data_IF_259677986925
#
_entry.id   IF_259677986925
#
_cell.length_a   1.000
_cell.length_b   1.000
_cell.length_c   1.000
_cell.angle_alpha   90.00
_cell.angle_beta   90.00
_cell.angle_gamma   90.00
#
_symmetry.space_group_name_H-M   'P 1'
#
loop_
_entity.id
_entity.type
_entity.pdbx_description
1 polymer ?
#
# COMPACT_ATOMS: atom_id res chain seq x y z
N UNK A 1 -24.71 77.05 -2.42
CA UNK A 1 -25.05 76.07 -1.15
C UNK A 1 -26.54 76.72 -0.99
N UNK A 2 -27.61 75.30 -0.97
CA UNK A 2 -27.44 74.46 -0.43
C UNK A 2 -28.16 73.38 -1.21
N UNK A 3 -27.16 72.03 -1.31
CA UNK A 3 -28.23 70.73 -1.62
C UNK A 3 -29.33 70.64 -1.19
N UNK A 4 -30.54 69.84 -0.80
CA UNK A 4 -31.32 69.44 0.23
C UNK A 4 -32.41 68.47 -1.15
N UNK A 5 -32.16 67.53 -2.06
CA UNK A 5 -32.86 66.64 -2.58
C UNK A 5 -33.64 65.86 -1.10
N UNK A 6 -34.34 65.88 -1.01
CA UNK A 6 -35.34 65.36 0.38
C UNK A 6 -36.44 64.20 0.00
N UNK A 7 -35.83 63.03 -1.28
CA UNK A 7 -36.58 62.00 -1.26
C UNK A 7 -37.61 61.52 -0.29
N UNK A 8 -39.46 61.68 0.00
CA UNK A 8 -40.03 61.86 1.14
C UNK A 8 -40.84 60.40 0.76
N UNK A 9 -39.49 59.46 1.22
CA UNK A 9 -40.04 58.32 1.22
C UNK A 9 -40.45 58.07 2.55
N UNK A 10 -41.68 58.03 2.28
CA UNK A 10 -43.16 57.66 3.24
C UNK A 10 -43.07 55.95 3.96
N UNK A 11 -41.90 55.63 4.95
CA UNK A 11 -42.17 54.70 6.01
C UNK A 11 -42.99 55.23 6.79
N UNK A 12 -44.26 53.57 6.34
CA UNK A 12 -45.56 53.74 7.38
C UNK A 12 -45.31 52.64 8.60
N UNK A 13 -44.76 53.24 10.19
CA UNK A 13 -44.59 53.22 10.79
C UNK A 13 -45.34 51.26 11.43
N UNK A 14 -44.72 51.31 12.00
CA UNK A 14 -45.32 50.07 13.34
C UNK A 14 -46.67 50.24 13.58
N UNK A 15 -47.26 49.24 13.36
CA UNK A 15 -48.54 49.40 14.58
C UNK A 15 -48.79 47.75 15.18
N UNK A 16 -47.82 47.52 16.39
CA UNK A 16 -48.64 46.27 16.72
C UNK A 16 -50.34 46.17 17.12
N UNK A 17 -51.04 45.59 16.86
CA UNK A 17 -52.22 44.96 16.98
C UNK A 17 -51.92 43.34 17.12
N UNK A 18 -52.09 42.45 17.84
CA UNK A 18 -52.56 41.18 18.12
C UNK A 18 -53.75 40.68 17.35
N UNK A 19 -53.62 39.92 16.42
CA UNK A 19 -54.75 38.59 16.57
C UNK A 19 -54.48 37.64 15.26
N UNK A 20 -54.07 36.61 15.78
CA UNK A 20 -54.62 35.46 14.71
C UNK A 20 -54.47 35.36 13.02
N UNK A 21 -53.70 34.65 12.29
CA UNK A 21 -53.33 33.60 11.97
C UNK A 21 -52.32 33.38 10.55
N UNK A 22 -51.27 33.58 11.12
CA UNK A 22 -50.10 32.77 10.46
C UNK A 22 -49.54 31.51 10.73
N UNK A 23 -49.25 30.38 9.90
CA UNK A 23 -48.55 28.84 10.59
C UNK A 23 -47.46 29.47 11.38
N UNK A 24 -47.11 29.31 12.47
CA UNK A 24 -46.08 29.26 13.13
C UNK A 24 -45.13 28.94 12.48
N UNK A 25 -44.09 29.64 12.14
CA UNK A 25 -42.38 29.47 11.91
C UNK A 25 -41.90 29.03 13.03
N UNK A 26 -42.22 28.13 13.29
CA UNK A 26 -41.08 27.09 14.55
C UNK A 26 -39.49 27.30 13.79
N UNK A 27 -39.29 28.26 14.58
CA UNK A 27 -37.48 28.34 14.64
C UNK A 27 -37.44 26.94 15.06
N UNK A 28 -36.67 26.04 14.21
CA UNK A 28 -36.39 24.75 14.36
C UNK A 28 -34.86 25.01 14.94
N UNK A 29 -34.77 24.87 16.22
CA UNK A 29 -33.53 25.28 16.88
C UNK A 29 -32.23 24.02 15.47
N UNK A 30 -31.77 24.31 15.09
CA UNK A 30 -31.20 23.24 13.92
C UNK A 30 -29.58 22.84 14.95
N UNK A 31 -28.92 23.22 16.38
CA UNK A 31 -28.31 23.20 16.88
C UNK A 31 -28.24 21.57 17.64
N UNK A 32 -29.37 21.18 17.25
CA UNK A 32 -29.52 20.09 18.57
C UNK A 32 -29.67 18.67 17.20
N UNK A 33 -29.31 19.08 15.83
CA UNK A 33 -29.23 17.97 14.95
C UNK A 33 -27.66 17.41 15.11
N UNK A 34 -27.91 15.81 15.06
CA UNK A 34 -26.31 15.04 14.69
C UNK A 34 -25.49 15.05 13.73
N UNK A 35 -24.06 15.67 13.99
CA UNK A 35 -23.36 16.28 13.23
C UNK A 35 -23.53 15.15 11.91
N UNK A 36 -23.58 15.72 11.01
CA UNK A 36 -23.72 14.90 9.59
C UNK A 36 -22.37 13.75 9.42
N UNK A 37 -22.78 12.40 8.89
CA UNK A 37 -21.74 12.02 8.69
C UNK A 37 -20.75 12.23 7.23
N UNK A 38 -19.55 11.69 6.68
CA UNK A 38 -18.79 12.46 5.42
C UNK A 38 -19.74 11.38 4.85
N UNK A 39 -20.00 9.95 5.21
CA UNK A 39 -20.99 9.13 4.64
C UNK A 39 -22.13 9.05 3.82
N UNK A 40 -22.88 9.93 4.68
CA UNK A 40 -24.40 10.66 4.66
C UNK A 40 -24.23 12.09 3.56
N UNK A 41 -23.04 12.84 3.38
CA UNK A 41 -22.80 14.10 3.24
C UNK A 41 -22.64 13.12 1.64
N UNK A 42 -21.56 12.50 1.43
CA UNK A 42 -21.38 11.33 -0.08
C UNK A 42 -22.55 11.09 -0.71
N UNK A 43 -23.32 10.21 0.15
CA UNK A 43 -24.67 9.73 0.03
C UNK A 43 -25.49 11.01 -0.17
N UNK A 44 -25.85 11.59 0.07
CA UNK A 44 -26.65 12.80 0.00
C UNK A 44 -26.17 13.33 -1.51
N UNK A 45 -24.93 13.87 -2.00
CA UNK A 45 -24.57 13.83 -3.02
C UNK A 45 -24.54 12.80 -4.00
N UNK A 46 -24.14 11.73 -3.82
CA UNK A 46 -24.50 11.07 -4.49
C UNK A 46 -26.00 11.01 -5.27
N UNK A 47 -27.19 11.25 -4.56
CA UNK A 47 -28.15 11.42 -4.69
C UNK A 47 -28.83 12.71 -5.80
N UNK A 48 -27.69 13.81 -6.09
CA UNK A 48 -28.41 14.63 -7.16
C UNK A 48 -27.69 13.96 -8.54
N UNK A 49 -26.65 12.65 -8.89
CA UNK A 49 -26.22 12.01 -9.67
C UNK A 49 -27.73 11.48 -10.69
N UNK A 50 -27.49 11.49 -11.78
CA UNK A 50 -28.40 10.21 -12.34
C UNK A 50 -28.30 8.78 -12.34
N UNK A 51 -29.12 7.93 -12.35
CA UNK A 51 -29.16 6.42 -11.83
C UNK A 51 -27.73 5.21 -13.12
N UNK A 52 -27.47 5.90 -14.12
CA UNK A 52 -26.56 4.95 -14.68
C UNK A 52 -24.72 5.45 -13.94
N UNK A 53 -25.07 6.55 -13.32
CA UNK A 53 -23.60 6.80 -13.25
C UNK A 53 -23.69 6.49 -11.70
N UNK A 54 -24.54 6.05 -10.83
CA UNK A 54 -24.17 5.44 -9.54
C UNK A 54 -24.61 3.85 -9.80
N UNK A 55 -24.90 3.66 -10.39
CA UNK A 55 -24.62 1.86 -11.01
C UNK A 55 -23.16 2.27 -11.77
N UNK A 56 -22.76 2.43 -12.69
CA UNK A 56 -21.74 2.55 -12.93
C UNK A 56 -20.29 2.45 -11.95
N UNK A 57 -20.47 3.74 -11.24
CA UNK A 57 -19.57 3.60 -9.99
C UNK A 57 -19.57 2.05 -8.89
N UNK A 58 -20.91 1.95 -8.88
CA UNK A 58 -20.88 0.75 -7.88
C UNK A 58 -20.57 -0.60 -8.73
N UNK A 59 -20.68 -0.80 -9.92
CA UNK A 59 -20.18 -1.47 -10.94
C UNK A 59 -18.75 -1.64 -10.67
N UNK A 60 -18.28 -0.35 -11.05
CA UNK A 60 -16.77 0.18 -10.74
C UNK A 60 -15.90 -0.81 -9.50
N UNK A 61 -16.72 -0.42 -8.32
CA UNK A 61 -16.55 -0.97 -6.70
C UNK A 61 -16.62 -2.16 -6.65
N UNK A 62 -17.84 -2.63 -7.26
CA UNK A 62 -17.73 -4.02 -7.45
C UNK A 62 -16.77 -4.71 -8.28
N UNK A 63 -16.37 -4.95 -8.96
CA UNK A 63 -15.19 -4.88 -10.15
C UNK A 63 -14.01 -4.92 -9.53
N UNK A 64 -13.71 -3.93 -8.98
CA UNK A 64 -12.42 -3.93 -8.20
C UNK A 64 -12.06 -4.63 -6.85
N UNK A 65 -13.34 -5.04 -5.85
CA UNK A 65 -13.38 -5.72 -5.09
C UNK A 65 -13.44 -7.15 -5.28
N UNK A 66 -13.42 -7.86 -6.79
CA UNK A 66 -14.18 -8.84 -6.54
C UNK A 66 -12.52 -9.39 -7.56
N UNK A 67 -11.55 -8.54 -8.18
CA UNK A 67 -10.19 -8.22 -9.07
C UNK A 67 -9.87 -8.30 -7.95
N UNK A 68 -9.34 -7.81 -6.79
CA UNK A 68 -8.47 -7.88 -5.61
C UNK A 68 -8.96 -9.56 -4.77
N UNK A 69 -10.19 -9.14 -4.46
CA UNK A 69 -9.91 -10.82 -4.57
C UNK A 69 -9.63 -12.09 -5.03
N UNK A 70 -10.20 -12.06 -6.54
CA UNK A 70 -10.01 -12.70 -7.91
C UNK A 70 -8.39 -13.23 -7.47
N UNK A 71 -7.78 -11.96 -7.68
CA UNK A 71 -5.87 -11.66 -7.91
C UNK A 71 -5.80 -12.40 -6.62
N UNK A 72 -5.61 -12.09 -5.49
CA UNK A 72 -5.28 -12.90 -4.06
C UNK A 72 -5.56 -14.21 -4.15
N UNK A 73 -6.90 -14.79 -4.70
CA UNK A 73 -6.93 -16.05 -4.62
C UNK A 73 -5.82 -17.11 -5.75
N UNK A 74 -5.78 -16.47 -7.19
CA UNK A 74 -5.04 -16.30 -8.23
C UNK A 74 -3.51 -16.14 -7.55
N UNK A 75 -2.84 -15.37 -7.07
CA UNK A 75 -1.70 -14.75 -6.53
C UNK A 75 -1.17 -16.25 -5.21
N UNK A 76 -2.09 -16.83 -4.90
CA UNK A 76 -1.73 -17.78 -3.51
C UNK A 76 -1.66 -18.94 -4.75
N UNK A 77 -2.51 -19.24 -5.64
CA UNK A 77 -2.84 -20.41 -6.39
C UNK A 77 -1.60 -20.81 -6.88
N UNK A 78 -1.43 -19.58 -7.89
CA UNK A 78 -0.20 -19.54 -8.77
C UNK A 78 1.02 -19.48 -7.68
N UNK A 79 1.39 -19.32 -6.93
CA UNK A 79 2.22 -18.78 -6.10
C UNK A 79 3.12 -19.96 -5.10
N UNK A 80 1.53 -20.97 -4.93
CA UNK A 80 1.92 -22.50 -4.69
C UNK A 80 2.17 -23.42 -5.56
N UNK A 81 1.61 -23.72 -6.59
CA UNK A 81 1.57 -24.39 -7.99
C UNK A 81 3.52 -23.87 -8.63
N UNK A 82 3.81 -22.95 -8.56
CA UNK A 82 5.35 -22.37 -8.97
C UNK A 82 6.28 -22.57 -8.29
N UNK A 83 5.90 -22.52 -6.37
CA UNK A 83 6.82 -23.16 -6.01
C UNK A 83 6.89 -24.44 -5.67
N UNK A 84 5.71 -25.20 -5.52
CA UNK A 84 5.96 -26.85 -5.62
C UNK A 84 6.56 -27.30 -6.88
N UNK A 85 5.73 -26.64 -8.05
CA UNK A 85 6.57 -27.14 -9.41
C UNK A 85 8.09 -26.63 -9.29
N UNK A 86 9.16 -25.56 -8.97
CA UNK A 86 10.08 -25.47 -8.72
C UNK A 86 11.00 -25.92 -8.15
N UNK A 87 10.17 -27.06 -6.90
CA UNK A 87 11.16 -27.63 -5.84
C UNK A 87 11.24 -29.03 -6.49
N UNK A 88 10.12 -29.32 -6.98
CA UNK A 88 10.57 -31.19 -8.14
C UNK A 88 11.19 -30.79 -9.18
N UNK A 89 11.37 -29.64 -9.71
CA UNK A 89 12.53 -30.03 -10.98
C UNK A 89 14.14 -29.38 -10.27
N UNK A 90 14.21 -28.70 -9.40
CA UNK A 90 15.68 -28.56 -8.96
C UNK A 90 15.90 -29.80 -8.13
N UNK A 91 14.80 -30.36 -7.59
CA UNK A 91 15.61 -31.24 -6.65
C UNK A 91 16.63 -32.42 -6.96
N UNK A 92 16.29 -32.58 -8.23
CA UNK A 92 17.03 -33.72 -9.29
C UNK A 92 18.55 -32.71 -9.50
N UNK A 93 18.22 -31.73 -9.79
CA UNK A 93 19.72 -30.48 -10.31
C UNK A 93 20.13 -30.13 -9.08
N UNK A 94 19.83 -29.91 -8.04
CA UNK A 94 20.90 -29.70 -6.93
C UNK A 94 21.16 -30.84 -6.30
N UNK A 95 21.27 -32.27 -6.35
CA UNK A 95 21.73 -33.32 -6.34
C UNK A 95 22.68 -33.99 -7.24
N UNK A 96 22.67 -33.34 -8.25
CA UNK A 96 23.58 -33.87 -9.28
C UNK A 96 25.05 -32.33 -8.94
N UNK A 97 24.91 -30.98 -8.62
CA UNK A 97 25.63 -30.15 -8.42
C UNK A 97 26.29 -30.44 -7.17
N UNK A 98 25.49 -31.01 -5.83
CA UNK A 98 26.05 -31.61 -4.76
C UNK A 98 26.89 -32.60 -4.67
N UNK A 99 26.54 -33.27 -5.82
CA UNK A 99 27.52 -34.45 -6.18
C UNK A 99 29.06 -34.35 -7.18
N UNK A 100 29.02 -33.35 -7.57
CA UNK A 100 30.10 -32.77 -8.15
C UNK A 100 31.03 -31.64 -7.35
N UNK A 101 30.20 -31.01 -6.47
CA UNK A 101 30.54 -30.51 -5.31
C UNK A 101 31.57 -31.28 -4.47
N UNK A 102 30.68 -32.48 -3.90
CA UNK A 102 31.67 -33.24 -2.89
C UNK A 102 32.91 -34.18 -3.83
N UNK A 103 32.69 -34.23 -4.88
CA UNK A 103 33.86 -35.19 -5.33
C UNK A 103 35.23 -33.76 -5.26
N UNK A 104 34.77 -32.60 -5.73
CA UNK A 104 35.75 -31.26 -5.81
C UNK A 104 36.63 -31.67 -4.19
N UNK A 105 35.24 -31.42 -3.44
CA UNK A 105 35.66 -31.05 -1.67
C UNK A 105 36.54 -32.03 -1.13
N UNK A 106 36.40 -33.42 -1.42
CA UNK A 106 36.98 -34.71 -1.12
C UNK A 106 38.73 -34.79 -1.79
N UNK A 107 38.95 -34.15 -3.01
CA UNK A 107 39.58 -34.08 -3.85
C UNK A 107 40.79 -33.09 -3.02
N UNK A 108 39.91 -32.09 -2.89
CA UNK A 108 41.04 -31.31 -1.92
C UNK A 108 41.50 -31.17 -0.84
N UNK A 109 40.56 -32.09 -0.01
CA UNK A 109 40.44 -32.61 1.36
C UNK A 109 41.70 -33.74 1.30
N UNK A 110 41.58 -34.53 0.51
CA UNK A 110 42.84 -35.84 0.01
C UNK A 110 44.33 -34.82 -0.02
N UNK A 111 44.09 -33.64 -1.08
CA UNK A 111 45.35 -33.10 -1.31
C UNK A 111 46.17 -32.55 0.10
N UNK A 112 44.85 -31.76 0.79
CA UNK A 112 45.33 -31.40 1.81
C UNK A 112 45.86 -32.31 3.28
N UNK A 113 45.20 -33.10 3.42
CA UNK A 113 45.90 -34.34 4.29
C UNK A 113 47.03 -34.76 3.53
N UNK A 114 47.13 -35.49 2.51
CA UNK A 114 48.23 -36.12 2.13
C UNK A 114 49.37 -35.05 1.49
N UNK A 115 49.61 -33.94 1.62
CA UNK A 115 50.42 -32.43 1.74
C UNK A 115 50.65 -31.85 2.91
N UNK A 116 49.79 -32.20 3.95
CA UNK A 116 49.78 -31.63 5.11
C UNK A 116 50.27 -30.21 5.35
N UNK A 117 49.39 -30.00 6.50
CA UNK A 117 49.89 -28.63 6.68
C UNK A 117 51.64 -28.30 6.56
N UNK A 118 52.26 -29.00 6.47
CA UNK A 118 53.77 -28.77 5.92
C UNK A 118 54.43 -28.89 5.02
N UNK A 119 53.98 -29.09 3.95
CA UNK A 119 54.19 -29.26 2.08
C UNK A 119 54.49 -27.91 1.69
N UNK A 120 53.74 -26.79 2.37
CA UNK A 120 53.92 -25.70 1.68
C UNK A 120 54.54 -24.66 2.39
N UNK A 121 55.40 -25.48 3.78
CA UNK A 121 56.35 -24.76 4.35
C UNK A 121 57.81 -25.63 3.66
N UNK A 122 57.93 -26.75 3.47
CA UNK A 122 59.31 -27.28 3.01
C UNK A 122 59.24 -26.87 1.38
N UNK A 123 58.79 -26.00 0.61
CA UNK A 123 59.04 -25.44 -0.28
C UNK A 123 59.86 -24.37 0.09
N UNK A 124 59.24 -23.50 0.87
CA UNK A 124 60.13 -22.45 1.36
C UNK A 124 61.21 -22.81 2.34
N UNK A 125 61.88 -23.75 1.42
CA UNK A 125 63.21 -24.55 2.21
C UNK A 125 64.58 -24.63 1.74
N UNK A 126 64.91 -23.04 0.59
CA UNK A 126 66.31 -23.36 0.30
C UNK A 126 65.86 -21.66 0.01
N UNK A 127 66.86 -20.66 0.64
CA UNK A 127 67.73 -19.36 0.75
C UNK A 127 68.60 -19.82 1.32
N UNK A 128 69.78 -19.06 1.12
CA UNK A 128 71.19 -18.98 1.54
C UNK A 128 71.36 -18.13 2.89
N UNK A 129 72.56 -18.51 3.39
CA UNK A 129 73.00 -17.73 4.77
C UNK A 129 73.17 -16.51 4.69
N UNK A 130 73.35 -15.64 5.92
CA UNK A 130 73.43 -13.83 5.86
C UNK A 130 74.31 -13.08 5.48
N UNK A 131 74.58 -12.12 5.25
CA UNK A 131 75.24 -11.33 5.75
C UNK A 131 74.43 -10.20 6.94
N UNK A 132 75.25 -10.23 8.18
CA UNK A 132 74.89 -9.03 8.88
C UNK A 132 75.39 -7.70 8.53
N UNK A 133 74.63 -6.61 8.39
CA UNK A 133 75.28 -5.36 8.22
C UNK A 133 74.94 -4.76 9.58
N UNK A 134 75.68 -4.16 10.64
CA UNK A 134 75.50 -3.50 11.47
C UNK A 134 75.45 -1.69 10.89
#
# INVERSE_FOLDING_TARGET
MSSLGGSKDETPERKTVATTNEPTVTEENYDDEPDETLGERIMGLAEMFPQPLRDFTGGLVNFTTSSIKGLYKFSCNASWIFFTSSVILFAPVIFETERAQMEEMQKTQQKQVLLGPGSAMSAVGETPALPLIR
#
